data_IF_532316148645
#
_entry.id   IF_532316148645
#
_cell.length_a   1.000
_cell.length_b   1.000
_cell.length_c   1.000
_cell.angle_alpha   90.00
_cell.angle_beta   90.00
_cell.angle_gamma   90.00
#
_symmetry.space_group_name_H-M   'P 1'
#
loop_
_entity.id
_entity.type
_entity.pdbx_description
1 polymer ?
#
# COMPACT_ATOMS: atom_id res chain seq x y z
N UNK A 1 10.95 -33.45 7.78
CA UNK A 1 11.71 -32.28 7.56
C UNK A 1 12.14 -31.55 6.08
N UNK A 2 12.38 -32.73 5.80
CA UNK A 2 12.77 -32.24 4.05
C UNK A 2 11.39 -31.54 3.08
N UNK A 3 10.44 -32.51 3.36
CA UNK A 3 9.46 -31.69 2.57
C UNK A 3 8.81 -30.56 2.73
N UNK A 4 9.13 -30.02 4.37
CA UNK A 4 8.53 -29.19 4.83
C UNK A 4 9.24 -27.85 4.22
N UNK A 5 10.78 -28.36 4.47
CA UNK A 5 11.43 -26.84 3.52
C UNK A 5 11.62 -26.61 2.76
N UNK A 6 11.03 -27.71 1.92
CA UNK A 6 11.23 -27.79 -0.13
C UNK A 6 10.20 -26.82 -0.09
N UNK A 7 8.73 -27.13 0.58
CA UNK A 7 7.72 -26.24 0.31
C UNK A 7 7.66 -25.36 0.78
N UNK A 8 8.85 -24.74 1.38
CA UNK A 8 8.30 -23.25 2.31
C UNK A 8 9.25 -22.55 0.97
N UNK A 9 9.87 -22.88 0.13
CA UNK A 9 10.94 -22.28 -0.78
C UNK A 9 9.67 -22.60 -2.01
N UNK A 10 9.19 -23.73 -2.27
CA UNK A 10 8.33 -23.54 -3.63
C UNK A 10 7.42 -21.92 -3.63
N UNK A 11 6.48 -22.20 -1.79
CA UNK A 11 6.02 -21.02 -1.77
C UNK A 11 6.31 -19.71 -2.08
N UNK A 12 7.19 -19.23 -2.04
CA UNK A 12 7.99 -18.21 -2.42
C UNK A 12 8.48 -18.03 -4.13
N UNK A 13 8.14 -18.93 -4.74
CA UNK A 13 8.10 -18.95 -6.26
C UNK A 13 7.08 -18.27 -6.85
N UNK A 14 5.74 -18.22 -6.13
CA UNK A 14 4.80 -17.97 -6.78
C UNK A 14 4.90 -16.42 -6.70
N UNK A 15 4.31 -15.63 -8.23
CA UNK A 15 4.49 -14.27 -7.89
C UNK A 15 3.36 -13.86 -8.07
N UNK A 16 2.05 -14.37 -7.53
CA UNK A 16 0.70 -13.81 -7.64
C UNK A 16 0.29 -12.46 -6.61
N UNK A 17 1.41 -12.70 -5.64
CA UNK A 17 1.79 -11.92 -3.78
C UNK A 17 2.13 -10.59 -4.52
N UNK A 18 3.27 -10.51 -5.45
CA UNK A 18 3.88 -9.68 -5.40
C UNK A 18 3.33 -8.32 -5.85
N UNK A 19 4.12 -7.14 -5.50
CA UNK A 19 3.28 -5.59 -5.54
C UNK A 19 3.00 -6.06 -7.06
N UNK A 20 1.92 -5.00 -7.44
CA UNK A 20 1.17 -4.80 -8.42
C UNK A 20 2.13 -3.40 -8.85
N UNK A 21 2.80 -3.39 -10.40
CA UNK A 21 3.28 -2.66 -10.59
C UNK A 21 3.25 -0.84 -10.47
N UNK A 22 2.19 -0.51 -11.30
CA UNK A 22 1.62 1.03 -10.43
C UNK A 22 1.20 1.27 -8.83
N UNK A 23 1.12 0.74 -8.46
CA UNK A 23 0.85 0.88 -6.66
C UNK A 23 2.27 0.51 -6.35
N UNK A 24 3.46 -0.40 -6.73
CA UNK A 24 4.38 -0.21 -6.35
C UNK A 24 5.05 0.85 -6.73
N UNK A 25 4.89 1.45 -7.44
CA UNK A 25 6.13 3.09 -7.99
C UNK A 25 5.17 4.13 -7.28
N UNK A 26 3.90 4.19 -6.91
CA UNK A 26 3.16 5.10 -6.17
C UNK A 26 3.89 5.28 -4.75
N UNK A 27 4.00 6.56 -4.10
CA UNK A 27 5.13 6.80 -3.27
C UNK A 27 3.70 6.68 -2.05
N UNK A 28 2.26 6.40 -2.06
CA UNK A 28 1.18 6.50 -1.03
C UNK A 28 0.80 5.04 -1.50
N UNK A 29 1.18 4.06 -2.43
CA UNK A 29 0.88 2.57 -2.40
C UNK A 29 -0.78 2.52 -2.68
N UNK A 30 -1.27 3.32 -3.74
CA UNK A 30 -2.72 3.47 -4.11
C UNK A 30 -2.94 2.42 -4.35
N UNK A 31 -4.05 1.36 -4.48
CA UNK A 31 -4.86 0.37 -4.77
C UNK A 31 -5.54 0.96 -6.26
N UNK A 32 -4.51 0.65 -6.91
CA UNK A 32 -5.41 1.34 -8.71
C UNK A 32 -6.16 -0.12 -9.10
N UNK A 33 -5.93 -1.54 -8.40
CA UNK A 33 -6.77 -2.48 -9.43
C UNK A 33 -8.35 -2.08 -8.68
N UNK A 34 -8.47 -2.45 -7.58
CA UNK A 34 -9.37 -1.83 -6.32
C UNK A 34 -10.50 -0.71 -7.06
N UNK A 35 -10.14 0.57 -7.16
CA UNK A 35 -10.11 1.38 -7.58
C UNK A 35 -10.39 1.84 -8.85
N UNK A 36 -9.87 1.66 -9.83
CA UNK A 36 -9.82 1.03 -11.88
C UNK A 36 -11.27 -0.03 -11.51
N UNK A 37 -11.56 -1.31 -11.05
CA UNK A 37 -12.26 -1.59 -10.77
C UNK A 37 -13.61 -1.14 -10.37
N UNK A 38 -14.01 -0.45 -9.41
CA UNK A 38 -15.36 0.17 -8.97
C UNK A 38 -15.39 1.51 -10.14
N UNK A 39 -14.52 2.35 -10.70
CA UNK A 39 -14.26 2.69 -11.65
C UNK A 39 -15.31 2.53 -12.78
N UNK A 40 -14.38 0.98 -13.39
CA UNK A 40 -15.47 0.64 -14.83
C UNK A 40 -16.50 0.01 -14.37
N UNK A 41 -17.40 -0.05 -12.82
CA UNK A 41 -18.46 -0.35 -12.56
C UNK A 41 -19.05 1.12 -12.79
N UNK A 42 -19.14 2.46 -12.57
CA UNK A 42 -19.39 3.46 -12.14
C UNK A 42 -19.36 3.61 -10.84
N UNK A 43 -18.91 2.49 -9.98
CA UNK A 43 -18.97 3.57 -8.39
C UNK A 43 -18.02 4.52 -8.02
N UNK A 44 -17.75 5.41 -8.42
CA UNK A 44 -17.38 6.95 -7.93
C UNK A 44 -16.73 6.78 -6.50
N UNK A 45 -18.11 6.71 -5.80
CA UNK A 45 -18.22 6.70 -4.35
C UNK A 45 -17.41 5.87 -3.72
N UNK A 46 -17.40 4.65 -4.23
CA UNK A 46 -17.20 3.22 -3.53
C UNK A 46 -15.40 3.92 -3.94
N UNK A 47 -14.92 3.82 -5.30
CA UNK A 47 -13.62 4.29 -5.70
C UNK A 47 -12.94 5.51 -4.97
N UNK A 48 -13.23 6.24 -4.53
CA UNK A 48 -12.72 7.50 -3.58
C UNK A 48 -12.55 6.97 -2.22
N UNK A 49 -13.79 5.98 -1.75
CA UNK A 49 -13.35 5.64 -0.39
C UNK A 49 -12.37 4.29 -0.44
N UNK A 50 -11.79 3.81 -2.03
CA UNK A 50 -10.46 2.87 -1.59
C UNK A 50 -10.02 4.23 -2.00
N UNK A 51 -9.43 5.23 -2.75
CA UNK A 51 -8.19 5.68 -2.99
C UNK A 51 -7.88 7.03 -1.29
N UNK A 52 -8.73 7.42 -0.78
CA UNK A 52 -8.69 8.35 0.62
C UNK A 52 -8.28 7.46 2.00
N UNK A 53 -8.41 6.23 1.58
CA UNK A 53 -7.65 4.92 2.90
C UNK A 53 -6.21 5.33 2.99
N UNK A 54 -5.52 5.43 1.34
CA UNK A 54 -4.04 5.36 1.69
C UNK A 54 -3.61 7.18 1.22
N UNK A 55 -4.64 7.63 0.68
CA UNK A 55 -4.22 9.24 0.20
C UNK A 55 -4.92 10.38 1.28
N UNK A 56 -4.37 10.86 2.15
CA UNK A 56 -4.93 11.86 3.45
C UNK A 56 -5.27 13.44 2.72
N UNK A 57 -5.10 13.52 1.83
CA UNK A 57 -6.00 14.38 1.37
C UNK A 57 -6.05 14.71 -0.67
N UNK A 58 -7.04 13.52 -0.86
CA UNK A 58 -7.42 13.26 -1.81
C UNK A 58 -6.99 14.01 -3.36
N UNK A 59 -8.07 15.09 -2.96
CA UNK A 59 -8.25 16.31 -3.56
C UNK A 59 -6.79 17.20 -4.33
N UNK A 60 -6.19 16.93 -2.88
CA UNK A 60 -4.70 18.10 -3.09
C UNK A 60 -3.68 16.99 -3.99
N UNK A 61 -3.65 16.16 -3.64
CA UNK A 61 -2.96 14.93 -4.16
C UNK A 61 -3.33 14.43 -6.12
N UNK A 62 -4.63 14.45 -6.33
CA UNK A 62 -5.08 14.35 -7.22
C UNK A 62 -4.38 15.11 -8.44
N UNK A 63 -4.18 16.54 -8.20
CA UNK A 63 -3.42 17.59 -8.63
C UNK A 63 -2.20 18.10 -8.60
N UNK A 64 -1.74 17.32 -7.52
CA UNK A 64 -0.26 17.43 -7.58
C UNK A 64 0.66 16.10 -8.58
N UNK A 65 -0.05 14.97 -8.57
CA UNK A 65 0.84 14.31 -8.63
C UNK A 65 1.27 14.05 -10.03
N UNK A 66 3.04 13.61 -9.52
CA UNK A 66 4.06 13.43 -10.79
C UNK A 66 3.68 12.02 -11.79
N UNK A 67 2.47 11.20 -11.20
CA UNK A 67 2.07 10.35 -11.84
C UNK A 67 3.25 8.84 -12.47
N UNK A 68 4.21 8.67 -11.19
CA UNK A 68 5.51 7.71 -11.53
C UNK A 68 4.27 6.37 -11.83
N UNK A 69 3.51 5.81 -11.92
CA UNK A 69 2.41 4.81 -12.14
C UNK A 69 2.17 4.79 -13.88
N UNK A 70 2.27 5.70 -14.49
CA UNK A 70 2.15 5.62 -16.12
C UNK A 70 3.63 5.28 -16.58
N UNK A 71 4.87 5.33 -16.09
CA UNK A 71 5.81 5.03 -16.64
C UNK A 71 5.72 2.91 -16.12
N UNK A 72 5.62 2.41 -15.05
CA UNK A 72 5.22 1.37 -14.59
C UNK A 72 4.17 0.41 -15.08
N UNK A 73 3.16 1.35 -15.42
CA UNK A 73 2.18 0.36 -16.22
C UNK A 73 2.45 -0.75 -17.48
N UNK A 74 2.41 -1.90 -17.48
CA UNK A 74 2.74 -2.97 -17.83
C UNK A 74 1.73 -3.01 -19.33
N UNK A 75 0.60 -2.53 -19.63
CA UNK A 75 -0.31 -1.93 -20.59
C UNK A 75 0.44 -1.73 -21.41
N UNK A 76 1.77 -0.54 -21.18
CA UNK A 76 2.26 -0.23 -22.10
C UNK A 76 3.33 -0.67 -23.44
N UNK A 77 3.45 -2.41 -22.95
CA UNK A 77 3.76 -3.62 -24.26
C UNK A 77 2.61 -3.38 -24.64
N UNK A 78 1.22 -3.62 -24.69
CA UNK A 78 0.33 -3.62 -25.45
C UNK A 78 -0.40 -2.17 -26.60
N UNK A 79 -0.16 -0.82 -25.48
CA UNK A 79 -0.83 0.09 -26.15
C UNK A 79 -0.17 1.19 -25.51
N UNK A 80 -1.04 1.96 -24.83
CA UNK A 80 -0.47 2.92 -23.86
C UNK A 80 -0.98 2.85 -22.42
N UNK A 81 -0.28 3.61 -21.36
CA UNK A 81 -0.46 3.54 -19.93
C UNK A 81 -1.56 3.54 -20.33
N UNK A 82 -2.25 3.37 -18.31
CA UNK A 82 -3.15 3.35 -18.19
C UNK A 82 -3.58 4.56 -17.79
N UNK A 83 -4.35 6.01 -17.46
CA UNK A 83 -4.04 7.39 -17.04
C UNK A 83 -4.80 7.33 -15.66
N UNK A 84 -3.98 7.01 -15.06
CA UNK A 84 -4.73 6.66 -13.36
C UNK A 84 -4.44 7.86 -12.66
N UNK A 85 -4.11 8.85 -13.45
CA UNK A 85 -3.77 10.35 -12.57
C UNK A 85 -5.39 10.99 -12.75
N UNK A 86 -5.98 10.99 -14.12
CA UNK A 86 -7.24 11.14 -14.59
C UNK A 86 -8.19 10.23 -13.74
N UNK A 87 -7.90 8.83 -13.46
CA UNK A 87 -9.12 8.25 -12.33
C UNK A 87 -9.03 8.40 -10.78
N UNK A 88 -7.89 8.81 -10.45
CA UNK A 88 -7.81 9.34 -9.43
C UNK A 88 -8.50 11.20 -8.93
N UNK A 89 -8.12 11.49 -9.70
CA UNK A 89 -8.84 12.75 -10.07
C UNK A 89 -10.29 12.79 -10.18
N UNK A 90 -10.87 11.68 -11.16
CA UNK A 90 -12.31 11.41 -11.16
C UNK A 90 -12.98 11.31 -10.05
N UNK A 91 -12.42 10.33 -9.25
CA UNK A 91 -12.77 9.93 -7.84
C UNK A 91 -13.06 10.73 -6.91
N UNK A 92 -12.23 12.15 -7.18
CA UNK A 92 -12.76 13.20 -5.99
C UNK A 92 -13.61 14.17 -6.81
N UNK A 93 -13.68 13.88 -8.23
CA UNK A 93 -14.36 15.20 -8.56
C UNK A 93 -16.05 14.77 -8.59
N UNK A 94 -16.41 13.03 -9.48
CA UNK A 94 -17.44 12.57 -9.16
C UNK A 94 -18.42 12.00 -8.03
N UNK A 95 -16.96 11.50 -6.76
CA UNK A 95 -17.66 11.06 -5.68
C UNK A 95 -18.93 12.03 -5.17
N UNK A 96 -20.08 11.24 -4.64
CA UNK A 96 -21.36 12.19 -4.16
C UNK A 96 -20.96 12.28 -2.68
N UNK A 97 -20.05 11.12 -2.01
CA UNK A 97 -20.24 10.99 -0.74
C UNK A 97 -18.49 10.76 -0.42
N UNK A 98 -18.37 12.09 0.49
CA UNK A 98 -16.77 12.17 0.69
C UNK A 98 -16.50 11.92 2.03
N UNK A 99 -17.59 11.85 3.33
CA UNK A 99 -17.41 12.02 4.26
C UNK A 99 -17.07 10.35 5.03
N UNK A 100 -16.32 10.72 6.00
CA UNK A 100 -15.36 9.71 6.30
C UNK A 100 -16.53 8.54 7.73
N UNK A 101 -16.97 7.45 8.11
CA UNK A 101 -17.45 7.65 9.36
C UNK A 101 -16.39 7.99 10.57
N UNK A 102 -17.30 8.53 11.60
CA UNK A 102 -16.45 9.04 12.20
C UNK A 102 -16.44 8.18 13.61
N UNK A 103 -15.54 8.01 14.08
CA UNK A 103 -15.29 6.56 15.03
C UNK A 103 -14.57 7.85 16.56
N UNK A 104 -14.96 7.11 17.58
CA UNK A 104 -14.66 7.52 18.33
C UNK A 104 -13.18 7.05 18.72
N UNK A 105 -12.09 7.81 19.31
CA UNK A 105 -10.56 7.24 19.70
C UNK A 105 -10.39 7.94 20.53
N UNK A 106 -9.91 6.87 21.90
CA UNK A 106 -9.34 7.83 23.12
C UNK A 106 -8.43 8.48 23.22
N UNK A 107 -8.55 9.60 23.77
CA UNK A 107 -7.21 10.07 23.94
C UNK A 107 -6.45 9.79 24.40
N UNK A 108 -4.85 10.00 23.92
CA UNK A 108 -3.61 9.54 24.59
C UNK A 108 -2.89 10.82 25.44
N UNK A 109 -2.10 10.41 26.64
CA UNK A 109 -1.98 11.48 27.10
C UNK A 109 -0.45 11.21 26.44
N UNK A 110 -0.23 11.92 25.54
CA UNK A 110 1.06 12.03 25.13
C UNK A 110 1.43 13.12 23.81
N UNK A 111 2.29 14.35 24.11
CA UNK A 111 1.85 15.48 23.12
C UNK A 111 3.02 15.06 22.33
N UNK A 112 2.90 15.70 20.77
CA UNK A 112 3.62 15.54 19.59
C UNK A 112 3.86 16.76 18.95
N UNK A 113 5.13 17.22 19.06
CA UNK A 113 5.48 18.77 18.15
C UNK A 113 5.53 18.34 17.02
N UNK A 114 4.98 19.33 15.91
CA UNK A 114 5.12 19.04 14.73
C UNK A 114 5.82 20.28 13.86
N UNK A 115 6.71 20.42 13.34
CA UNK A 115 7.31 21.94 12.94
C UNK A 115 7.91 21.29 11.38
N UNK A 116 6.61 22.61 10.86
CA UNK A 116 6.62 22.72 9.34
C UNK A 116 5.06 22.53 9.44
N UNK A 117 4.12 23.67 9.08
CA UNK A 117 2.67 23.24 8.21
C UNK A 117 2.82 22.58 6.70
N UNK A 118 3.42 22.18 6.20
CA UNK A 118 3.53 21.91 4.44
C UNK A 118 2.98 20.31 4.54
N UNK A 119 2.61 19.58 3.76
CA UNK A 119 2.32 18.47 3.39
C UNK A 119 2.54 17.19 4.56
N UNK A 120 4.20 17.12 4.17
CA UNK A 120 4.79 16.05 5.58
C UNK A 120 4.21 16.14 6.92
N UNK A 121 4.39 17.72 7.28
CA UNK A 121 4.05 17.97 8.77
C UNK A 121 2.40 17.74 9.17
N UNK A 122 1.15 18.39 7.99
CA UNK A 122 0.02 17.98 8.09
C UNK A 122 0.03 16.39 7.80
N UNK A 123 0.67 15.49 6.95
CA UNK A 123 0.55 14.31 6.84
C UNK A 123 0.95 13.63 8.33
N UNK A 124 1.95 13.89 8.95
CA UNK A 124 2.03 13.45 10.34
C UNK A 124 1.06 13.84 11.26
N UNK A 125 0.57 15.13 11.73
CA UNK A 125 0.21 15.38 12.18
C UNK A 125 -1.57 14.84 12.27
N UNK A 126 -1.89 14.87 10.85
CA UNK A 126 -3.62 14.33 10.61
C UNK A 126 -3.59 12.93 10.90
N UNK A 127 -1.98 12.37 10.72
CA UNK A 127 -2.10 10.34 11.14
C UNK A 127 -1.97 10.51 12.56
N UNK A 128 -1.56 10.94 13.49
CA UNK A 128 -1.54 10.94 14.81
C UNK A 128 -2.36 11.50 15.39
N UNK A 129 -3.54 12.69 14.76
CA UNK A 129 -4.54 12.42 15.58
C UNK A 129 -5.39 12.15 15.43
N UNK A 130 -5.73 11.13 14.06
CA UNK A 130 -6.71 10.03 14.05
C UNK A 130 -5.89 8.70 14.57
N UNK A 131 -4.79 9.28 15.94
CA UNK A 131 -4.87 8.02 16.64
C UNK A 131 -4.69 8.22 17.95
N UNK A 132 -5.67 9.22 18.48
CA UNK A 132 -5.50 9.59 19.38
C UNK A 132 -4.73 10.93 20.02
N UNK A 133 -3.28 10.78 19.61
CA UNK A 133 -2.56 11.91 19.80
C UNK A 133 -2.96 12.76 19.85
N UNK A 134 -2.48 13.83 21.31
CA UNK A 134 -2.36 15.46 20.32
C UNK A 134 -1.58 16.01 19.90
N UNK A 135 -1.70 17.27 19.19
CA UNK A 135 -0.47 17.26 18.26
C UNK A 135 -0.50 18.75 18.21
N UNK A 136 0.99 19.54 18.67
CA UNK A 136 1.16 20.75 18.21
C UNK A 136 1.89 21.44 17.18
N UNK A 137 1.36 21.71 16.21
CA UNK A 137 1.94 22.29 14.59
C UNK A 137 2.20 23.21 15.13
N UNK A 138 3.48 23.73 14.93
CA UNK A 138 4.25 25.36 14.68
C UNK A 138 4.93 25.58 12.87
N UNK A 139 3.86 26.50 12.51
CA UNK A 139 4.25 26.66 11.32
C UNK A 139 4.80 27.95 11.22
N UNK A 140 6.02 28.30 10.40
CA UNK A 140 6.64 29.94 10.48
C UNK A 140 5.87 31.13 9.83
N UNK A 141 4.63 30.73 8.64
CA UNK A 141 3.79 31.63 7.99
C UNK A 141 2.83 31.90 8.29
N UNK A 142 1.85 32.40 8.23
CA UNK A 142 0.76 33.19 8.51
C UNK A 142 -0.88 31.96 7.77
N UNK A 143 -0.09 30.67 7.06
CA UNK A 143 -1.25 29.98 6.40
C UNK A 143 -0.61 28.42 6.29
N UNK A 144 -1.39 27.81 6.90
CA UNK A 144 -0.77 26.06 7.02
C UNK A 144 -0.87 25.94 5.18
N UNK A 145 0.05 24.39 4.39
CA UNK A 145 -0.06 24.41 3.05
C UNK A 145 1.38 24.38 2.38
N UNK A 146 2.36 24.87 2.98
CA UNK A 146 3.63 25.10 2.74
C UNK A 146 3.77 25.47 1.18
N UNK A 147 4.78 25.02 0.11
CA UNK A 147 4.83 24.95 -0.87
C UNK A 147 3.60 25.14 -2.01
N UNK A 148 2.32 24.38 -1.45
CA UNK A 148 0.76 24.76 -2.44
C UNK A 148 0.24 25.86 -2.14
N UNK A 149 1.03 26.90 -1.35
CA UNK A 149 0.48 28.64 -1.63
C UNK A 149 1.87 28.89 -2.07
N UNK A 150 2.78 28.12 -2.95
CA UNK A 150 3.60 29.82 -3.41
C UNK A 150 2.86 29.40 -5.02
N UNK A 151 3.30 30.28 -5.97
CA UNK A 151 3.15 30.90 -7.39
C UNK A 151 3.46 29.71 -8.44
N UNK A 152 2.87 28.82 -9.23
CA UNK A 152 2.54 27.88 -9.86
C UNK A 152 2.38 26.76 -9.60
N UNK A 153 1.36 26.97 -7.70
CA UNK A 153 1.19 25.34 -7.61
C UNK A 153 -0.15 25.38 -8.52
N UNK A 154 -0.84 24.04 -8.76
CA UNK A 154 -1.92 23.34 -9.61
C UNK A 154 -3.03 23.74 -8.90
N UNK A 155 -3.41 23.78 -7.37
CA UNK A 155 -3.95 23.71 -6.41
C UNK A 155 -4.28 25.07 -6.09
N UNK A 156 -5.48 25.03 -6.43
CA UNK A 156 -6.18 26.84 -6.18
C UNK A 156 -6.31 26.90 -4.67
N UNK A 157 -6.38 27.59 -4.12
CA UNK A 157 -7.15 28.57 -2.74
C UNK A 157 -8.32 27.52 -2.04
N UNK A 158 -9.29 27.46 -3.14
CA UNK A 158 -10.48 26.77 -2.34
C UNK A 158 -10.53 25.36 -2.37
N UNK A 159 -10.09 25.16 -2.94
CA UNK A 159 -9.24 23.29 -2.76
C UNK A 159 -8.19 23.32 -1.61
N UNK A 160 -7.64 24.03 -2.00
CA UNK A 160 -6.59 23.91 -0.62
C UNK A 160 -7.43 24.04 0.86
N UNK A 161 -8.07 24.66 0.86
CA UNK A 161 -9.15 24.80 2.06
C UNK A 161 -9.79 23.80 2.41
N UNK A 162 -10.79 23.61 1.85
CA UNK A 162 -11.73 22.33 1.29
C UNK A 162 -11.21 21.55 2.01
N UNK A 163 -10.23 20.64 1.65
CA UNK A 163 -9.22 19.86 2.16
C UNK A 163 -8.52 20.17 3.24
N UNK A 164 -8.25 20.70 4.10
CA UNK A 164 -6.99 21.36 5.04
C UNK A 164 -8.44 21.34 5.90
N UNK A 165 -9.65 21.73 5.69
CA UNK A 165 -10.60 21.89 6.58
C UNK A 165 -10.91 21.02 7.72
N UNK A 166 -11.08 19.47 7.83
CA UNK A 166 -10.83 18.69 8.57
C UNK A 166 -9.91 18.70 9.47
N UNK A 167 -8.64 18.86 9.09
CA UNK A 167 -7.27 19.13 9.82
C UNK A 167 -7.57 20.22 10.92
N UNK A 168 -7.79 21.24 10.39
CA UNK A 168 -8.32 22.46 11.18
C UNK A 168 -9.28 22.04 12.37
N UNK A 169 -10.22 21.82 11.67
CA UNK A 169 -11.48 21.49 12.85
C UNK A 169 -10.82 20.04 13.74
N UNK A 170 -9.97 19.59 13.39
CA UNK A 170 -10.30 18.81 14.30
C UNK A 170 -9.03 19.08 15.89
N UNK A 171 -10.01 18.63 17.04
CA UNK A 171 -9.50 19.28 18.52
C UNK A 171 -8.27 18.91 18.56
N UNK A 172 -7.75 17.51 18.08
CA UNK A 172 -6.76 17.36 18.58
C UNK A 172 -5.39 17.96 18.36
N UNK A 173 -5.24 18.76 17.39
CA UNK A 173 -4.17 19.89 16.43
C UNK A 173 -4.27 20.90 17.21
N UNK A 174 -3.37 21.58 17.86
CA UNK A 174 -3.49 22.78 17.91
C UNK A 174 -2.10 23.39 17.01
N UNK A 175 -2.61 24.17 16.27
CA UNK A 175 -1.90 25.21 15.30
C UNK A 175 -1.07 27.01 15.82
N UNK A 176 -0.13 27.15 16.01
CA UNK A 176 0.64 27.91 16.07
C UNK A 176 1.60 28.63 14.92
N UNK A 177 0.56 29.44 14.39
CA UNK A 177 1.15 30.15 13.00
C UNK A 177 1.95 31.43 13.35
N UNK A 178 2.39 31.80 12.27
CA UNK A 178 3.50 32.77 12.50
C UNK A 178 4.91 32.34 13.31
N UNK A 179 4.70 31.52 13.64
CA UNK A 179 5.80 31.21 15.30
C UNK A 179 6.73 30.50 14.27
N UNK A 180 7.91 30.77 14.26
CA UNK A 180 9.14 30.04 13.82
C UNK A 180 9.55 29.82 14.60
N UNK A 181 10.17 28.21 14.47
CA UNK A 181 11.04 27.32 16.16
C UNK A 181 12.24 27.51 15.50
N UNK A 182 12.93 28.32 16.61
CA UNK A 182 14.80 28.48 16.61
C UNK A 182 15.67 27.53 17.23
N UNK A 183 14.66 26.93 18.04
CA UNK A 183 15.52 26.05 19.02
C UNK A 183 14.29 24.89 19.29
N UNK A 184 14.33 23.43 19.17
CA UNK A 184 13.46 22.35 19.91
C UNK A 184 13.24 22.36 21.22
N UNK A 185 14.23 23.24 22.27
CA UNK A 185 14.49 22.74 23.35
C UNK A 185 13.57 23.72 23.98
N UNK A 186 13.05 24.93 23.30
CA UNK A 186 11.65 25.70 23.95
C UNK A 186 10.97 25.04 23.78
N UNK A 187 10.53 23.95 23.12
CA UNK A 187 9.02 23.07 23.01
C UNK A 187 8.78 21.75 23.92
N UNK A 188 7.82 22.03 24.13
CA UNK A 188 7.49 20.92 25.35
C UNK A 188 6.70 19.70 24.15
N UNK A 189 7.33 18.40 24.17
CA UNK A 189 6.39 17.21 24.06
C UNK A 189 7.55 16.12 24.25
N UNK A 190 6.85 14.80 24.38
CA UNK A 190 6.99 13.67 23.97
C UNK A 190 7.85 12.94 22.49
N UNK A 191 7.33 13.55 21.74
CA UNK A 191 7.84 13.53 20.59
C UNK A 191 7.98 14.47 19.18
N UNK A 192 9.16 14.64 18.96
CA UNK A 192 8.57 15.38 17.78
C UNK A 192 9.60 15.63 16.35
N UNK A 193 8.94 15.68 15.57
CA UNK A 193 8.74 15.60 13.92
C UNK A 193 9.09 17.30 13.31
N UNK A 194 10.80 17.22 12.61
CA UNK A 194 10.84 18.36 12.27
C UNK A 194 10.80 18.34 10.57
N UNK A 195 9.87 18.96 10.02
CA UNK A 195 8.79 18.46 9.10
C UNK A 195 9.33 20.13 7.79
N UNK A 196 10.30 20.66 7.87
CA UNK A 196 10.78 22.21 7.92
C UNK A 196 11.15 22.23 6.63
N UNK A 197 10.59 21.17 5.03
CA UNK A 197 11.10 21.29 3.88
C UNK A 197 12.93 21.25 3.70
N UNK A 198 12.64 20.99 2.60
CA UNK A 198 13.87 20.57 2.01
C UNK A 198 14.98 22.10 2.28
N UNK A 199 14.92 23.02 1.96
CA UNK A 199 15.86 24.02 2.82
C UNK A 199 15.63 24.68 4.24
N UNK A 200 14.52 23.88 4.79
CA UNK A 200 14.45 24.32 5.98
C UNK A 200 15.48 24.00 7.04
N UNK A 201 15.76 24.65 8.12
CA UNK A 201 16.25 24.06 9.12
C UNK A 201 16.53 22.64 9.88
N UNK A 202 17.50 22.21 10.01
CA UNK A 202 17.60 20.79 10.54
C UNK A 202 17.69 20.55 11.95
N UNK A 203 18.09 21.42 12.20
CA UNK A 203 18.33 21.59 13.96
C UNK A 203 19.50 20.77 14.05
N UNK A 204 20.57 20.68 13.10
CA UNK A 204 21.78 19.97 13.33
C UNK A 204 21.57 18.63 13.58
N UNK A 205 20.32 17.90 13.18
CA UNK A 205 19.87 16.60 13.22
C UNK A 205 19.89 15.69 12.09
N UNK A 206 20.22 16.18 11.21
CA UNK A 206 21.10 15.02 9.89
C UNK A 206 21.75 14.41 10.00
N UNK A 207 22.82 14.70 10.69
CA UNK A 207 24.18 13.73 11.24
C UNK A 207 23.74 12.84 12.17
N UNK A 208 23.51 11.58 11.16
CA UNK A 208 23.14 10.13 12.31
C UNK A 208 21.54 9.50 11.82
N UNK A 209 20.88 10.83 11.36
CA UNK A 209 19.24 10.15 10.69
C UNK A 209 19.59 8.40 10.18
N UNK A 210 18.60 7.86 10.81
CA UNK A 210 18.02 6.15 10.32
C UNK A 210 17.68 6.79 8.72
N UNK A 211 17.45 6.59 8.08
CA UNK A 211 16.82 6.58 7.17
C UNK A 211 15.66 5.58 7.09
N UNK A 212 15.54 4.21 7.55
CA UNK A 212 14.32 3.09 8.26
C UNK A 212 13.75 3.54 8.69
N UNK A 213 14.06 4.52 10.01
CA UNK A 213 12.57 4.71 10.86
C UNK A 213 12.43 6.17 10.95
N UNK A 214 13.19 7.10 10.09
CA UNK A 214 13.72 8.62 10.25
C UNK A 214 13.82 9.25 11.56
N UNK A 215 14.59 8.12 12.64
CA UNK A 215 14.92 8.22 13.57
C UNK A 215 15.87 9.40 13.74
N UNK A 216 16.08 10.28 14.37
CA UNK A 216 17.56 11.06 14.99
C UNK A 216 18.39 11.08 16.22
N UNK A 217 19.56 10.71 16.42
CA UNK A 217 20.58 10.85 17.50
C UNK A 217 19.74 11.50 18.55
N UNK A 218 19.02 12.24 18.16
CA UNK A 218 17.75 12.90 19.59
C UNK A 218 17.16 12.07 20.11
N UNK A 219 17.20 11.67 21.35
CA UNK A 219 15.87 11.08 21.92
C UNK A 219 14.28 11.40 21.81
N UNK A 220 13.25 10.77 21.05
CA UNK A 220 12.38 11.11 20.59
C UNK A 220 12.16 12.08 19.45
N UNK A 221 12.99 12.71 18.92
CA UNK A 221 12.86 13.41 17.56
C UNK A 221 13.48 13.03 16.76
N UNK A 222 12.52 13.34 15.40
CA UNK A 222 12.40 12.44 14.44
C UNK A 222 12.71 13.80 13.55
N UNK A 223 12.98 13.36 12.14
CA UNK A 223 13.66 14.31 10.34
C UNK A 223 12.66 13.94 9.53
N UNK A 224 12.53 14.39 8.87
CA UNK A 224 11.81 13.76 6.77
C UNK A 224 13.35 13.66 6.41
N UNK A 225 12.71 12.55 5.53
CA UNK A 225 13.40 12.18 5.22
C UNK A 225 14.65 12.78 4.07
N UNK A 226 14.57 14.29 3.52
CA UNK A 226 14.97 14.65 3.11
C UNK A 226 16.60 14.81 2.75
N UNK A 227 16.78 15.53 4.29
CA UNK A 227 18.23 14.85 4.69
C UNK A 227 18.71 13.92 4.64
N UNK A 228 18.17 12.73 4.46
CA UNK A 228 19.37 11.24 4.27
C UNK A 228 19.52 11.15 3.42
N UNK A 229 19.33 12.24 1.95
CA UNK A 229 20.06 12.30 0.57
C UNK A 229 19.44 11.26 0.08
N UNK A 230 18.40 10.71 0.02
CA UNK A 230 17.57 9.87 -0.71
C UNK A 230 17.70 10.30 -1.87
N UNK A 231 17.67 9.83 -3.39
CA UNK A 231 17.82 9.98 -4.83
C UNK A 231 16.09 10.43 -5.37
N UNK A 232 14.97 10.10 -3.96
CA UNK A 232 13.54 10.28 -4.78
C UNK A 232 13.41 11.86 -4.72
N UNK A 233 12.35 11.77 -6.22
CA UNK A 233 12.17 13.29 -6.87
C UNK A 233 10.47 13.75 -6.91
N UNK A 234 10.03 12.67 -6.34
CA UNK A 234 8.49 12.91 -6.23
C UNK A 234 7.71 14.23 -5.64
N UNK A 235 6.84 14.79 -6.10
CA UNK A 235 6.49 15.90 -4.66
C UNK A 235 4.99 15.52 -3.92
N UNK A 236 4.77 14.13 -3.97
CA UNK A 236 4.15 13.03 -2.80
C UNK A 236 5.22 13.22 -1.33
N UNK A 237 6.37 12.43 -1.86
CA UNK A 237 7.33 12.20 -1.17
C UNK A 237 7.17 12.45 0.46
N UNK A 238 7.27 14.35 0.84
CA UNK A 238 6.88 14.97 2.14
C UNK A 238 5.56 14.54 2.61
N UNK A 239 3.96 14.07 1.99
CA UNK A 239 2.98 13.27 2.90
C UNK A 239 3.44 12.09 2.89
N UNK A 240 4.39 10.67 2.42
CA UNK A 240 4.54 9.47 2.82
C UNK A 240 5.23 9.79 3.92
N UNK A 241 6.56 10.78 3.88
CA UNK A 241 7.32 11.09 4.88
C UNK A 241 6.75 11.41 6.25
N UNK A 242 5.83 11.99 6.02
CA UNK A 242 4.66 12.40 6.89
C UNK A 242 4.15 11.26 7.35
N UNK A 243 3.45 10.24 6.86
CA UNK A 243 2.95 9.06 7.33
C UNK A 243 3.99 8.27 7.87
N UNK A 244 4.97 7.74 6.92
CA UNK A 244 5.85 7.07 7.96
C UNK A 244 6.33 7.46 9.16
N UNK A 245 6.74 8.74 9.57
CA UNK A 245 7.26 9.24 10.97
C UNK A 245 6.13 9.18 11.80
N UNK A 246 5.19 9.70 11.35
CA UNK A 246 3.84 9.38 12.31
C UNK A 246 3.74 7.70 12.71
N UNK A 247 4.15 7.09 12.10
CA UNK A 247 4.31 5.64 12.97
C UNK A 247 5.46 5.41 13.24
N UNK A 248 6.61 5.94 13.00
CA UNK A 248 7.96 5.57 14.07
C UNK A 248 7.83 6.31 15.66
N UNK A 249 7.04 7.37 15.29
CA UNK A 249 6.54 7.92 16.76
C UNK A 249 6.02 7.15 17.76
N UNK A 250 4.65 6.50 16.91
CA UNK A 250 3.96 6.13 17.71
C UNK A 250 4.47 4.39 18.29
N UNK A 251 5.43 4.02 17.73
CA UNK A 251 6.40 2.73 17.95
C UNK A 251 7.14 3.39 19.08
N UNK A 252 8.25 4.47 18.89
CA UNK A 252 8.53 4.95 20.04
C UNK A 252 7.87 5.60 21.73
N UNK A 253 6.78 6.14 21.43
CA UNK A 253 5.77 6.59 22.55
C UNK A 253 5.37 5.08 23.22
N UNK A 254 5.18 4.07 21.95
CA UNK A 254 4.73 2.58 23.26
C UNK A 254 6.29 2.11 23.65
N UNK A 255 7.32 1.88 22.86
CA UNK A 255 8.24 1.41 23.43
C UNK A 255 9.87 1.86 24.26
N UNK A 256 9.75 2.96 24.03
CA UNK A 256 10.91 4.00 24.39
C UNK A 256 11.78 4.17 23.66
N UNK A 257 11.97 3.07 22.61
CA UNK A 257 12.93 2.63 21.29
C UNK A 257 13.11 3.51 20.30
N UNK A 258 14.11 4.24 20.02
CA UNK A 258 14.34 4.77 18.62
C UNK A 258 15.02 3.44 17.76
N UNK A 259 14.55 4.37 16.46
CA UNK A 259 14.71 3.40 15.26
C UNK A 259 13.57 2.40 15.10
N UNK A 260 13.80 1.19 14.58
CA UNK A 260 12.22 0.52 13.84
C UNK A 260 12.34 0.70 12.06
N UNK A 261 11.13 -0.08 11.85
CA UNK A 261 10.73 0.48 10.53
C UNK A 261 9.58 1.62 10.56
N UNK A 262 9.81 2.60 9.68
CA UNK A 262 8.95 3.73 9.24
C UNK A 262 8.10 2.80 7.98
N UNK A 263 7.07 1.94 8.33
CA UNK A 263 6.40 1.56 7.08
C UNK A 263 7.35 1.70 5.92
N UNK A 264 7.67 0.93 5.58
CA UNK A 264 8.41 1.58 4.33
C UNK A 264 7.82 0.91 3.23
N UNK A 265 7.25 1.72 2.42
CA UNK A 265 6.79 1.55 1.05
C UNK A 265 7.59 2.09 0.07
N UNK A 266 8.59 0.75 -0.15
CA UNK A 266 9.99 0.91 -0.82
C UNK A 266 9.43 0.31 -1.90
N UNK A 267 9.68 1.17 -3.13
CA UNK A 267 9.62 0.24 -4.88
C UNK A 267 10.71 -0.92 -5.13
N UNK A 268 10.25 -1.77 -5.11
CA UNK A 268 10.79 -2.93 -4.99
C UNK A 268 10.61 -3.76 -6.68
N UNK A 269 11.90 -4.30 -7.82
CA UNK A 269 11.24 -5.04 -8.44
C UNK A 269 10.03 -5.75 -8.87
N UNK A 270 9.21 -5.76 -9.39
CA UNK A 270 7.33 -6.76 -9.01
C UNK A 270 8.27 -7.91 -10.07
N UNK A 271 7.89 -9.61 -9.36
CA UNK A 271 8.28 -10.41 -10.47
C UNK A 271 7.10 -11.31 -11.07
N UNK A 272 5.67 -9.81 -10.38
CA UNK A 272 4.49 -10.31 -10.49
C UNK A 272 4.22 -10.69 -12.45
N UNK A 273 3.85 -11.54 -12.50
CA UNK A 273 3.68 -12.37 -14.24
C UNK A 273 1.96 -12.05 -14.19
N UNK A 274 1.78 -10.96 -15.97
CA UNK A 274 0.38 -10.71 -16.56
C UNK A 274 0.59 -11.10 -17.64
N UNK A 275 -0.32 -11.90 -18.25
CA UNK A 275 -0.83 -12.68 -19.25
C UNK A 275 -0.88 -11.38 -20.57
N UNK A 276 -0.53 -11.35 -21.34
CA UNK A 276 -1.12 -10.17 -22.17
C UNK A 276 -1.55 -11.02 -23.22
N UNK A 277 -1.52 -12.18 -23.39
CA UNK A 277 -2.32 -12.90 -24.45
C UNK A 277 -3.62 -12.15 -24.75
N UNK A 278 -3.55 -12.15 -26.00
CA UNK A 278 -5.50 -11.78 -26.54
C UNK A 278 -5.98 -10.68 -25.62
N UNK A 279 -4.94 -9.74 -25.19
CA UNK A 279 -5.73 -8.27 -24.70
C UNK A 279 -6.19 -6.88 -25.89
N UNK A 280 -7.08 -6.75 -25.99
CA UNK A 280 -7.24 -6.08 -27.13
C UNK A 280 -6.56 -4.26 -26.80
N UNK A 281 -6.40 -3.93 -28.00
CA UNK A 281 -5.74 -2.83 -27.80
C UNK A 281 -6.53 -1.71 -27.72
N UNK A 282 -6.43 -1.07 -26.78
CA UNK A 282 -7.67 0.36 -26.73
C UNK A 282 -6.69 1.70 -26.31
N UNK A 283 -5.98 2.49 -27.37
CA UNK A 283 -5.58 3.90 -27.14
C UNK A 283 -5.99 4.25 -25.81
N UNK A 284 -5.31 5.31 -25.45
CA UNK A 284 -5.61 6.19 -24.13
C UNK A 284 -7.00 6.45 -24.48
N UNK A 285 -7.87 6.95 -23.35
CA UNK A 285 -8.84 7.95 -23.75
C UNK A 285 -8.13 9.58 -23.25
N UNK A 286 -8.66 10.47 -24.50
CA UNK A 286 -8.43 11.49 -24.46
C UNK A 286 -9.76 12.44 -24.17
N UNK A 287 -9.28 13.37 -22.79
CA UNK A 287 -10.32 14.16 -22.27
C UNK A 287 -11.00 14.97 -23.31
N UNK A 288 -12.25 15.35 -23.03
CA UNK A 288 -13.12 15.77 -24.12
C UNK A 288 -13.10 17.64 -24.30
N UNK A 289 -12.55 18.16 -22.91
CA UNK A 289 -12.37 19.26 -22.47
C UNK A 289 -11.48 19.78 -21.15
N UNK A 290 -10.67 20.91 -21.41
CA UNK A 290 -9.92 21.33 -20.07
C UNK A 290 -9.19 19.81 -19.25
N UNK A 291 -9.19 18.67 -19.74
CA UNK A 291 -8.18 18.16 -19.30
C UNK A 291 -8.30 17.57 -18.23
N UNK A 292 -9.83 17.45 -17.81
CA UNK A 292 -10.82 16.40 -16.81
C UNK A 292 -11.74 15.57 -17.70
N UNK A 293 -11.89 14.29 -17.08
CA UNK A 293 -12.63 13.50 -18.31
C UNK A 293 -14.20 13.48 -17.86
N UNK A 294 -15.02 13.64 -18.42
CA UNK A 294 -16.38 13.19 -18.61
C UNK A 294 -16.35 11.67 -17.85
N UNK A 295 -17.64 11.92 -16.88
CA UNK A 295 -17.66 10.54 -16.01
C UNK A 295 -17.68 8.96 -17.44
N UNK A 296 -18.60 9.37 -18.59
CA UNK A 296 -18.37 8.12 -19.68
C UNK A 296 -16.78 8.01 -19.93
N UNK A 297 -15.77 9.14 -20.22
CA UNK A 297 -14.49 8.69 -20.31
C UNK A 297 -13.74 8.10 -19.30
N UNK A 298 -14.13 8.64 -17.98
CA UNK A 298 -13.63 7.77 -16.55
C UNK A 298 -13.83 6.07 -17.04
N UNK A 299 -15.16 6.03 -17.37
CA UNK A 299 -15.38 4.42 -17.57
C UNK A 299 -14.74 3.76 -18.42
N UNK A 300 -14.72 4.13 -19.71
CA UNK A 300 -13.65 3.84 -20.92
C UNK A 300 -12.34 3.47 -20.29
N UNK A 301 -11.39 4.74 -19.75
CA UNK A 301 -10.05 4.26 -19.25
C UNK A 301 -9.99 3.73 -18.63
N UNK A 302 -10.99 3.13 -17.58
CA UNK A 302 -10.68 2.51 -15.96
C UNK A 302 -11.09 0.81 -16.57
N UNK A 303 -11.98 0.63 -17.39
CA UNK A 303 -11.82 -0.68 -18.50
C UNK A 303 -10.86 -1.36 -18.94
N UNK A 304 -9.88 0.46 -19.47
CA UNK A 304 -8.19 -0.29 -19.64
C UNK A 304 -7.49 -0.71 -18.94
N UNK A 305 -7.95 -1.05 -17.71
CA UNK A 305 -7.03 -1.63 -16.74
C UNK A 305 -7.12 -3.14 -16.66
N UNK A 306 -5.93 -3.80 -16.89
CA UNK A 306 -5.91 -5.03 -16.85
C UNK A 306 -5.91 -5.93 -15.88
N UNK A 307 -6.24 -5.81 -14.52
CA UNK A 307 -6.50 -6.09 -13.24
C UNK A 307 -5.53 -7.13 -13.18
N UNK A 308 -3.53 -6.56 -13.42
CA UNK A 308 -2.67 -7.12 -13.18
C UNK A 308 -2.68 -8.21 -11.96
N UNK A 309 -2.71 -9.29 -12.10
CA UNK A 309 -2.59 -10.57 -10.93
C UNK A 309 -2.25 -11.85 -12.20
N UNK A 310 -1.43 -12.65 -11.16
CA UNK A 310 -1.35 -13.69 -12.22
C UNK A 310 -2.24 -14.83 -11.96
N UNK A 311 -2.88 -15.23 -13.13
CA UNK A 311 -4.32 -16.12 -12.91
C UNK A 311 -3.65 -17.08 -13.86
N UNK A 312 -2.69 -17.96 -14.06
CA UNK A 312 -2.70 -18.70 -15.28
C UNK A 312 -2.63 -20.42 -14.55
N UNK A 313 -2.72 -20.68 -13.32
CA UNK A 313 -2.83 -21.66 -12.54
C UNK A 313 -4.27 -21.92 -12.16
N UNK A 314 -5.22 -20.84 -11.94
CA UNK A 314 -6.46 -20.82 -12.09
C UNK A 314 -7.67 -21.16 -12.94
N UNK A 315 -6.73 -20.52 -14.40
CA UNK A 315 -7.35 -20.49 -15.68
C UNK A 315 -7.24 -22.12 -16.21
N UNK A 316 -6.05 -22.52 -16.13
CA UNK A 316 -5.90 -24.14 -16.64
C UNK A 316 -6.08 -24.96 -15.15
N UNK A 317 -6.58 -24.85 -14.26
CA UNK A 317 -6.60 -25.86 -13.24
C UNK A 317 -7.81 -26.20 -12.51
N UNK A 318 -8.96 -27.19 -13.06
CA UNK A 318 -10.86 -27.36 -12.07
C UNK A 318 -10.39 -26.84 -10.67
N UNK A 319 -8.78 -28.16 -10.43
CA UNK A 319 -9.42 -27.95 -8.82
C UNK A 319 -8.66 -26.72 -8.21
N UNK A 320 -7.90 -26.03 -8.60
CA UNK A 320 -7.39 -24.36 -7.81
C UNK A 320 -8.54 -23.83 -8.42
N UNK A 321 -9.26 -23.81 -9.35
CA UNK A 321 -10.14 -22.73 -9.41
C UNK A 321 -11.71 -22.90 -8.52
N UNK A 322 -12.11 -24.54 -8.35
CA UNK A 322 -12.99 -24.67 -7.25
C UNK A 322 -12.57 -24.77 -6.51
N UNK A 323 -11.05 -24.33 -5.26
CA UNK A 323 -11.10 -24.14 -4.08
C UNK A 323 -10.71 -23.12 -4.07
N UNK A 324 -10.90 -21.99 -5.26
CA UNK A 324 -10.42 -20.65 -5.21
C UNK A 324 -9.16 -19.98 -4.55
N UNK A 325 -8.03 -20.94 -4.41
CA UNK A 325 -6.75 -21.06 -3.00
C UNK A 325 -6.01 -20.56 -4.14
N UNK A 326 -5.11 -19.19 -3.60
CA UNK A 326 -3.64 -19.10 -4.46
C UNK A 326 -2.53 -20.30 -4.38
N UNK A 327 -1.64 -20.30 -4.52
CA UNK A 327 -0.21 -21.19 -4.78
C UNK A 327 -0.14 -21.40 -3.02
N UNK A 328 0.56 -20.35 -3.16
CA UNK A 328 0.82 -20.16 -1.75
C UNK A 328 0.04 -20.44 -0.43
N UNK A 329 -1.49 -20.01 -0.56
CA UNK A 329 -2.08 -21.22 0.71
C UNK A 329 -2.40 -22.44 0.84
N UNK A 330 -2.40 -22.58 -0.91
CA UNK A 330 -2.54 -24.54 -0.68
C UNK A 330 -1.23 -25.11 -0.23
N UNK A 331 0.11 -24.62 -0.85
CA UNK A 331 1.32 -24.71 0.15
C UNK A 331 1.28 -25.19 1.57
N UNK A 332 0.58 -23.72 2.60
CA UNK A 332 0.47 -23.63 3.63
C UNK A 332 -0.57 -24.51 4.15
N UNK A 333 -1.69 -24.88 3.75
CA UNK A 333 -2.67 -26.21 4.27
C UNK A 333 -2.21 -27.51 3.58
N UNK A 334 -1.21 -27.96 2.96
CA UNK A 334 -0.15 -28.85 3.08
C UNK A 334 0.43 -29.08 4.11
N UNK A 335 1.17 -27.81 4.38
CA UNK A 335 2.16 -28.12 5.83
C UNK A 335 1.06 -28.24 6.72
N UNK A 336 0.36 -27.76 7.16
CA UNK A 336 -0.74 -27.62 7.73
C UNK A 336 -1.43 -29.35 8.21
N UNK A 337 -1.36 -29.82 7.17
CA UNK A 337 -1.90 -31.24 7.38
C UNK A 337 -0.82 -32.27 7.34
N UNK A 338 0.50 -31.93 7.47
CA UNK A 338 1.59 -32.63 8.29
C UNK A 338 1.78 -32.34 9.91
N UNK A 339 1.34 -30.96 10.07
CA UNK A 339 1.36 -30.92 11.67
C UNK A 339 0.27 -30.55 12.34
N UNK A 340 -0.41 -32.01 12.32
CA UNK A 340 -1.41 -32.24 12.96
C UNK A 340 -1.34 -32.11 14.21
N UNK A 341 -1.69 -31.34 15.58
CA UNK A 341 -1.81 -31.76 16.91
C UNK A 341 -2.98 -32.67 17.07
N UNK A 342 -2.95 -33.66 17.27
CA UNK A 342 -3.93 -34.85 17.39
C UNK A 342 -4.75 -34.21 18.66
N UNK A 343 -4.81 -33.93 19.64
CA UNK A 343 -5.45 -33.05 20.84
C UNK A 343 -6.11 -32.23 20.22
N UNK A 344 -6.13 -31.49 19.44
CA UNK A 344 -6.99 -30.60 18.19
C UNK A 344 -7.85 -30.79 17.72
N UNK A 345 -7.24 -31.28 16.91
CA UNK A 345 -8.32 -31.98 15.38
C UNK A 345 -8.16 -33.57 14.96
N UNK A 346 -8.91 -33.93 15.01
CA UNK A 346 -8.74 -36.00 14.17
C UNK A 346 -8.93 -35.36 12.44
N UNK A 347 -9.42 -34.68 11.92
CA UNK A 347 -8.61 -34.11 10.45
C UNK A 347 -7.59 -34.45 10.11
N UNK A 348 -6.96 -35.33 9.58
CA UNK A 348 -5.41 -35.34 9.09
C UNK A 348 -4.80 -35.50 8.01
N UNK A 349 -5.97 -35.04 6.74
CA UNK A 349 -5.70 -34.83 5.17
C UNK A 349 -6.61 -34.00 4.85
N UNK A 350 -5.75 -32.87 4.46
CA UNK A 350 -7.23 -31.81 3.58
C UNK A 350 -7.54 -32.37 2.27
N UNK A 351 -9.16 -32.01 1.70
CA UNK A 351 -9.71 -32.58 0.91
C UNK A 351 -8.73 -32.15 -0.51
N UNK A 352 -8.42 -31.15 -0.30
CA UNK A 352 -7.40 -31.20 -1.71
C UNK A 352 -6.31 -31.45 -1.92
N UNK A 353 -5.51 -32.06 -1.28
CA UNK A 353 -4.48 -32.94 -1.14
C UNK A 353 -4.62 -34.27 -1.89
N UNK A 354 -6.22 -34.80 -1.61
CA UNK A 354 -6.66 -35.95 -2.43
C UNK A 354 -7.58 -35.94 -3.78
N UNK A 355 -7.90 -34.55 -3.87
CA UNK A 355 -8.64 -34.65 -5.30
C UNK A 355 -7.69 -34.28 -6.24
N UNK A 356 -6.72 -33.73 -6.67
CA UNK A 356 -5.68 -33.67 -7.63
C UNK A 356 -5.47 -35.07 -8.30
N UNK A 357 -5.51 -35.17 -9.67
CA UNK A 357 -5.26 -35.79 -10.73
C UNK A 357 -4.55 -36.10 -11.13
N UNK A 358 -3.17 -35.64 -10.34
CA UNK A 358 -1.99 -35.62 -10.81
C UNK A 358 -1.66 -35.64 -12.55
N UNK A 359 -1.89 -34.85 -12.86
CA UNK A 359 -1.85 -34.04 -14.52
C UNK A 359 -0.67 -33.64 -15.68
N UNK A 360 -0.03 -32.94 -14.00
CA UNK A 360 1.19 -32.10 -14.23
C UNK A 360 1.04 -30.77 -15.29
N UNK A 361 0.14 -30.46 -15.15
CA UNK A 361 -0.51 -29.71 -15.92
C UNK A 361 -0.33 -27.98 -15.30
N UNK A 362 -0.14 -28.19 -14.27
CA UNK A 362 0.35 -27.02 -13.23
C UNK A 362 1.84 -26.24 -13.30
N UNK A 363 2.91 -27.58 -13.64
CA UNK A 363 4.24 -27.10 -14.01
C UNK A 363 4.08 -26.73 -15.08
N UNK A 364 3.58 -26.85 -16.17
CA UNK A 364 3.53 -26.81 -17.42
C UNK A 364 3.34 -25.12 -17.93
N UNK A 365 1.72 -25.06 -17.30
CA UNK A 365 1.34 -23.37 -17.49
C UNK A 365 2.20 -22.64 -16.44
N UNK A 366 2.68 -23.20 -15.42
CA UNK A 366 3.14 -22.04 -14.27
C UNK A 366 4.22 -21.24 -15.08
N UNK A 367 4.29 -19.83 -15.32
CA UNK A 367 5.87 -18.96 -15.46
C UNK A 367 6.67 -19.55 -14.80
N UNK A 368 6.08 -19.69 -13.65
CA UNK A 368 6.94 -20.13 -12.15
C UNK A 368 7.89 -21.71 -12.17
N UNK A 369 7.26 -22.44 -12.86
CA UNK A 369 6.91 -23.96 -12.85
C UNK A 369 6.66 -24.81 -11.44
N UNK A 370 5.55 -24.21 -10.85
CA UNK A 370 5.27 -24.72 -9.47
C UNK A 370 4.52 -26.05 -9.90
N UNK A 371 4.93 -27.10 -9.84
CA UNK A 371 4.60 -28.39 -9.54
C UNK A 371 3.56 -29.12 -8.82
N UNK A 372 2.63 -28.80 -8.41
CA UNK A 372 1.22 -29.23 -7.43
C UNK A 372 1.21 -30.79 -7.73
N UNK A 373 1.81 -31.61 -8.91
CA UNK A 373 1.36 -32.80 -8.65
C UNK A 373 2.21 -33.55 -7.84
N UNK A 374 3.98 -33.21 -7.93
CA UNK A 374 5.01 -33.55 -7.08
C UNK A 374 4.37 -33.08 -6.28
N UNK A 375 4.18 -32.12 -4.96
CA UNK A 375 3.73 -31.56 -3.87
C UNK A 375 3.21 -32.37 -3.01
N UNK A 376 1.31 -32.73 -4.55
CA UNK A 376 0.58 -33.69 -3.96
C UNK A 376 0.56 -35.09 -3.69
N UNK A 377 1.37 -35.85 -4.49
CA UNK A 377 1.89 -37.02 -4.75
C UNK A 377 2.92 -37.62 -3.22
N UNK A 378 3.89 -36.11 -3.34
CA UNK A 378 4.45 -36.40 -2.13
C UNK A 378 4.34 -36.09 -0.67
N UNK A 379 3.04 -35.52 -0.38
CA UNK A 379 2.03 -34.97 0.53
C UNK A 379 1.65 -36.71 0.82
N UNK A 380 0.59 -37.21 -0.28
CA UNK A 380 -0.01 -38.14 0.01
C UNK A 380 0.60 -39.66 0.60
N UNK A 381 1.78 -39.89 0.24
CA UNK A 381 2.90 -40.95 0.33
C UNK A 381 3.36 -40.84 1.84
N UNK A 382 3.38 -39.39 2.03
CA UNK A 382 4.10 -38.96 3.11
C UNK A 382 3.25 -39.51 4.68
N UNK A 383 1.60 -39.07 4.19
CA UNK A 383 0.44 -39.24 5.27
C UNK A 383 0.50 -40.88 5.27
N UNK A 384 0.07 -41.87 3.86
CA UNK A 384 -0.13 -42.98 3.88
C UNK A 384 1.31 -43.79 4.54
N UNK A 385 2.75 -43.30 5.11
CA UNK A 385 3.34 -43.91 5.63
C UNK A 385 3.79 -43.64 6.98
N UNK A 386 2.93 -42.26 7.66
CA UNK A 386 2.36 -41.87 8.70
C UNK A 386 1.19 -43.42 9.01
N UNK A 387 0.50 -43.60 8.65
CA UNK A 387 -0.58 -44.02 8.90
C UNK A 387 -1.84 -42.96 8.85
N UNK A 388 -1.65 -42.12 8.62
CA UNK A 388 -2.50 -40.88 8.53
C UNK A 388 -3.76 -40.72 7.92
N UNK A 389 -3.34 -41.60 6.50
CA UNK A 389 -4.02 -41.86 5.28
C UNK A 389 -4.10 -43.34 4.96
N UNK A 390 -5.70 -43.50 4.79
CA UNK A 390 -6.06 -45.08 4.60
C UNK A 390 -5.33 -45.70 3.61
N UNK A 391 -4.81 -47.21 3.57
CA UNK A 391 -4.71 -47.68 2.25
C UNK A 391 -5.52 -47.60 0.74
N UNK A 392 -4.87 -47.62 -0.32
CA UNK A 392 -5.55 -47.42 -1.45
C UNK A 392 -6.67 -48.15 -1.19
N UNK A 393 -8.11 -48.20 -1.35
CA UNK A 393 -8.42 -49.49 -1.11
C UNK A 393 -8.96 -50.19 -2.61
N UNK A 394 -8.47 -49.74 -3.79
CA UNK A 394 -8.40 -50.23 -4.52
C UNK A 394 -7.06 -49.53 -5.74
N UNK A 395 -6.28 -50.90 -6.50
CA UNK A 395 -5.31 -51.38 -7.54
C UNK A 395 -5.59 -50.26 -8.57
N UNK A 396 -6.24 -49.12 -9.20
CA UNK A 396 -6.37 -48.84 -10.23
C UNK A 396 -5.66 -47.17 -10.18
N UNK A 397 -5.20 -47.11 -9.34
CA UNK A 397 -4.23 -45.50 -8.87
C UNK A 397 -2.66 -45.47 -8.84
N UNK A 398 -2.01 -46.70 -9.52
CA UNK A 398 -0.16 -46.52 -9.74
C UNK A 398 -0.95 -47.20 -11.63
#
# INVERSE_FOLDING_TARGET
MELITDLLELRKLCTRDEPVFCTNECPLAVDVRTMAARLSDGDFTGAFQVYRRQVLFPGIVSRICDAPCLEACIRKQVDEAVDIRALERACCDYAERRESPDYYIPPKKKLVAVIGGGLGGLGCALTLARKGYTVQLYEAGERLGGWLREPGSPVDEALLAEELRPVVENGSITFFLNTRVDSLDTLRFDAAYVATGRDGDHFGLAAGLDPGSLATKRQGVFLNGCASGRPERSVLIPLREGMRVAQSIEDYLKTGKMGGSAGNHEVVPSRLYVDLTGVQKAGRVKASGGGAYTAEEVLQEAQRCLQCSCNSCWDACELIAFFKKQPPKIIEDVIATHNVVRSMTTRVASRQVNSCNLCGLCKEICPMSLDFESIFLASRRALHKEGNLPPAFHDFWL
#
